data_IF_274732832906
#
_entry.id   IF_274732832906
#
_cell.length_a   1.000
_cell.length_b   1.000
_cell.length_c   1.000
_cell.angle_alpha   90.00
_cell.angle_beta   90.00
_cell.angle_gamma   90.00
#
_symmetry.space_group_name_H-M   'P 1'
#
loop_
_entity.id
_entity.type
_entity.pdbx_description
1 polymer ?
#
# COMPACT_ATOMS: atom_id res chain seq x y z
N UNK A 1 -26.92 10.85 22.70
CA UNK A 1 -25.96 10.81 21.96
C UNK A 1 -25.26 12.20 21.33
N UNK A 2 -24.05 12.52 21.95
CA UNK A 2 -23.97 13.87 21.39
C UNK A 2 -23.66 14.18 19.61
N UNK A 3 -23.52 15.42 19.41
CA UNK A 3 -23.75 15.18 17.52
C UNK A 3 -22.38 15.51 17.16
N UNK A 4 -21.35 15.73 17.92
CA UNK A 4 -20.52 15.28 17.71
C UNK A 4 -19.88 13.82 17.59
N UNK A 5 -20.48 12.87 18.66
CA UNK A 5 -19.90 11.71 18.66
C UNK A 5 -20.43 11.17 17.36
N UNK A 6 -21.71 10.89 17.27
CA UNK A 6 -22.15 10.54 15.33
C UNK A 6 -21.39 11.03 14.63
N UNK A 7 -21.31 12.71 14.33
CA UNK A 7 -19.97 12.42 13.07
C UNK A 7 -18.80 12.22 13.26
N UNK A 8 -18.14 11.64 14.30
CA UNK A 8 -16.51 10.98 14.25
C UNK A 8 -16.95 9.57 13.90
N UNK A 9 -18.10 8.89 14.30
CA UNK A 9 -18.72 7.64 14.16
C UNK A 9 -18.94 7.54 13.16
N UNK A 10 -19.66 8.01 12.30
CA UNK A 10 -19.63 8.40 10.41
C UNK A 10 -18.24 8.01 10.02
N UNK A 11 -17.46 9.39 10.38
CA UNK A 11 -16.26 9.64 9.43
C UNK A 11 -15.39 8.49 9.34
N UNK A 12 -15.46 7.72 11.09
CA UNK A 12 -14.52 6.53 11.16
C UNK A 12 -15.34 5.05 10.65
N UNK A 13 -16.63 4.70 10.16
CA UNK A 13 -17.31 3.92 9.64
C UNK A 13 -16.96 3.83 7.99
N UNK A 14 -17.42 5.60 7.23
CA UNK A 14 -17.18 5.27 6.15
C UNK A 14 -15.41 5.18 6.09
N UNK A 15 -14.58 5.51 6.44
CA UNK A 15 -13.20 5.08 6.31
C UNK A 15 -12.78 3.78 6.12
N UNK A 16 -13.59 2.93 7.08
CA UNK A 16 -13.38 1.31 7.15
C UNK A 16 -14.00 1.08 6.18
N UNK A 17 -15.48 1.13 5.37
CA UNK A 17 -15.96 1.05 3.78
C UNK A 17 -14.94 1.08 2.99
N UNK A 18 -14.53 2.42 3.01
CA UNK A 18 -13.49 2.90 1.87
C UNK A 18 -12.05 1.50 1.97
N UNK A 19 -11.98 0.98 3.34
CA UNK A 19 -10.75 -0.01 3.26
C UNK A 19 -10.96 -1.33 2.93
N UNK A 20 -12.41 -1.14 2.60
CA UNK A 20 -13.19 -2.62 2.74
C UNK A 20 -13.41 -3.07 1.10
N UNK A 21 -13.30 -1.57 0.64
CA UNK A 21 -13.54 -1.63 -1.37
C UNK A 21 -12.78 -1.90 -1.28
N UNK A 22 -11.17 -1.32 -0.90
CA UNK A 22 -9.87 -1.37 -1.80
C UNK A 22 -9.43 -2.95 -1.73
N UNK A 23 -9.86 -3.83 -0.49
CA UNK A 23 -9.65 -5.14 -0.41
C UNK A 23 -10.45 -6.06 -1.03
N UNK A 24 -11.93 -5.47 -0.98
CA UNK A 24 -13.22 -6.27 -1.76
C UNK A 24 -12.44 -7.42 -2.56
N UNK A 25 -13.13 -8.55 -2.47
CA UNK A 25 -12.71 -9.73 -3.21
C UNK A 25 -12.49 -9.66 -4.76
N UNK A 26 -13.13 -8.88 -5.44
CA UNK A 26 -13.39 -8.57 -6.58
C UNK A 26 -12.28 -7.76 -6.90
N UNK A 27 -11.37 -6.87 -6.53
CA UNK A 27 -10.22 -6.00 -6.69
C UNK A 27 -9.09 -6.44 -6.19
N UNK A 28 -9.04 -7.02 -4.95
CA UNK A 28 -8.14 -7.74 -4.61
C UNK A 28 -6.93 -8.25 -5.24
N UNK A 29 -6.85 -9.19 -6.22
CA UNK A 29 -6.26 -10.09 -6.98
C UNK A 29 -5.73 -9.08 -8.34
N UNK A 30 -6.31 -8.20 -8.87
CA UNK A 30 -5.88 -7.16 -9.78
C UNK A 30 -5.03 -6.13 -8.74
N UNK A 31 -5.48 -5.67 -7.20
CA UNK A 31 -4.28 -4.97 -6.74
C UNK A 31 -3.15 -5.46 -6.39
N UNK A 32 -2.83 -7.05 -6.26
CA UNK A 32 -1.70 -7.81 -5.62
C UNK A 32 -1.52 -8.06 -6.69
N UNK A 33 -1.31 -8.01 -7.92
CA UNK A 33 -0.84 -8.02 -9.24
C UNK A 33 -0.06 -6.82 -9.76
N UNK A 34 -0.60 -6.02 -9.19
CA UNK A 34 0.35 -4.54 -9.31
C UNK A 34 1.14 -4.37 -8.29
N UNK A 35 1.25 -5.18 -7.07
CA UNK A 35 2.21 -5.19 -6.32
C UNK A 35 3.38 -5.59 -6.55
N UNK A 36 2.62 -7.19 -6.78
CA UNK A 36 4.00 -8.49 -7.86
C UNK A 36 4.65 -7.45 -8.51
N UNK A 37 4.28 -6.67 -9.81
CA UNK A 37 4.90 -5.66 -10.39
C UNK A 37 6.00 -5.09 -10.13
N UNK A 38 5.37 -4.33 -9.40
CA UNK A 38 6.32 -3.27 -8.32
C UNK A 38 7.27 -3.86 -7.70
N UNK A 39 7.19 -4.90 -7.22
CA UNK A 39 8.31 -5.59 -6.28
C UNK A 39 9.08 -6.35 -7.32
N UNK A 40 8.55 -7.02 -8.84
CA UNK A 40 9.71 -7.46 -9.43
C UNK A 40 10.82 -6.27 -10.08
N UNK A 41 10.45 -4.90 -10.18
CA UNK A 41 11.50 -3.99 -10.20
C UNK A 41 12.44 -3.57 -9.59
N UNK A 42 12.41 -3.93 -8.29
CA UNK A 42 13.17 -4.40 -7.54
C UNK A 42 14.18 -4.80 -7.27
N UNK A 43 15.69 -4.99 -6.54
CA UNK A 43 16.43 -6.36 -6.31
C UNK A 43 16.20 -6.43 -4.69
N UNK A 44 15.38 -7.88 -5.00
CA UNK A 44 15.28 -8.76 -3.98
C UNK A 44 14.74 -8.04 -3.02
N UNK A 45 13.09 -7.18 -2.86
CA UNK A 45 12.47 -6.58 -1.88
C UNK A 45 11.60 -7.12 -0.41
N UNK A 46 11.61 -6.27 0.08
CA UNK A 46 10.82 -6.69 1.16
C UNK A 46 9.70 -6.05 0.62
N UNK A 47 8.62 -6.69 1.35
CA UNK A 47 7.00 -5.82 1.07
C UNK A 47 6.85 -5.79 2.40
N UNK A 48 6.24 -4.48 2.83
CA UNK A 48 5.84 -3.95 4.63
C UNK A 48 4.27 -3.28 4.08
N UNK A 49 3.46 -3.60 5.09
CA UNK A 49 2.03 -3.48 4.37
C UNK A 49 2.16 -1.68 5.76
N UNK A 50 1.53 -1.06 4.89
CA UNK A 50 1.04 0.60 5.68
C UNK A 50 -0.86 0.43 6.48
N UNK A 51 -0.77 -0.18 7.34
CA UNK A 51 -2.41 -0.47 7.70
C UNK A 51 -3.07 -1.48 7.48
N UNK A 52 -4.18 -1.62 8.17
CA UNK A 52 -4.84 -3.73 8.06
C UNK A 52 -5.08 -3.93 6.61
N UNK A 53 -5.74 -2.60 6.12
CA UNK A 53 -6.15 -2.79 4.50
C UNK A 53 -4.65 -3.69 3.63
N UNK A 54 -3.69 -3.21 4.04
CA UNK A 54 -2.39 -3.04 3.18
C UNK A 54 -2.32 -4.83 3.84
N UNK A 55 -2.17 -5.29 4.66
CA UNK A 55 -2.61 -6.54 5.42
C UNK A 55 -2.82 -7.70 5.05
N UNK A 56 -3.89 -7.63 4.60
CA UNK A 56 -4.99 -8.07 3.96
C UNK A 56 -4.68 -7.95 2.42
N UNK A 57 -4.01 -7.27 1.67
CA UNK A 57 -3.64 -7.34 -0.03
C UNK A 57 -2.24 -8.19 0.29
N UNK A 58 -1.56 -7.60 0.88
CA UNK A 58 -0.19 -8.62 1.25
C UNK A 58 -0.25 -10.02 1.20
N UNK A 59 -1.49 -10.83 2.14
CA UNK A 59 -1.91 -12.29 1.98
C UNK A 59 -2.25 -12.51 0.99
N UNK A 60 -2.77 -11.66 0.05
CA UNK A 60 -2.99 -11.93 -1.31
C UNK A 60 -1.63 -12.24 -2.23
N UNK A 61 -0.91 -11.27 -2.15
CA UNK A 61 0.32 -11.32 -2.69
C UNK A 61 1.01 -12.22 -2.38
N UNK A 62 1.21 -12.49 -1.20
CA UNK A 62 1.71 -13.63 -0.50
C UNK A 62 1.52 -15.00 -1.35
N UNK A 63 0.18 -15.24 -1.54
CA UNK A 63 -0.39 -16.47 -2.17
C UNK A 63 -0.42 -17.08 -3.80
N UNK A 64 -0.17 -15.27 -4.39
CA UNK A 64 -0.29 -15.17 -6.32
C UNK A 64 1.66 -15.52 -6.45
N UNK A 65 2.65 -14.82 -5.67
CA UNK A 65 3.47 -15.07 -6.03
C UNK A 65 4.31 -16.18 -5.23
N UNK A 66 3.23 -17.31 -4.69
CA UNK A 66 4.12 -18.70 -4.01
C UNK A 66 5.55 -19.05 -3.43
N UNK A 67 5.58 -17.09 -2.63
CA UNK A 67 6.42 -17.03 -1.67
C UNK A 67 7.97 -16.91 -2.19
N UNK A 68 8.20 -16.49 -3.91
CA UNK A 68 8.89 -15.45 -4.37
C UNK A 68 8.98 -14.18 -3.81
N UNK A 69 7.94 -13.47 -3.20
CA UNK A 69 8.00 -12.23 -2.65
C UNK A 69 7.97 -12.61 -0.82
N UNK A 70 9.45 -11.43 -0.53
CA UNK A 70 9.51 -11.71 1.20
C UNK A 70 8.64 -11.18 1.40
N UNK A 71 7.37 -11.11 2.61
CA UNK A 71 7.04 -10.53 3.48
C UNK A 71 7.59 -10.15 5.37
N UNK A 72 8.19 -9.82 5.50
CA UNK A 72 8.81 -10.04 6.73
C UNK A 72 7.77 -10.10 7.80
N UNK A 73 7.81 -10.23 8.75
CA UNK A 73 7.75 -9.79 10.17
C UNK A 73 8.16 -8.69 10.39
N UNK A 74 6.83 -7.56 11.36
CA UNK A 74 7.48 -6.79 11.46
C UNK A 74 9.13 -6.57 12.60
N UNK A 75 9.85 -7.21 12.89
CA UNK A 75 10.94 -7.29 14.02
C UNK A 75 11.75 -7.64 13.68
N UNK A 76 12.08 -8.73 12.13
CA UNK A 76 13.25 -9.34 11.36
C UNK A 76 13.67 -8.12 11.10
N UNK A 77 15.10 -8.13 11.09
CA UNK A 77 16.40 -7.40 10.21
C UNK A 77 16.18 -7.21 8.67
N UNK A 78 16.33 -5.99 8.47
CA UNK A 78 16.81 -6.17 6.95
C UNK A 78 18.04 -5.58 6.16
N UNK A 79 18.91 -5.55 6.77
CA UNK A 79 20.26 -6.02 6.67
C UNK A 79 20.91 -5.67 5.29
N UNK A 80 20.43 -4.61 4.22
CA UNK A 80 20.83 -3.57 3.64
C UNK A 80 19.87 -4.04 2.33
N UNK A 81 18.89 -4.33 2.81
CA UNK A 81 17.56 -4.80 1.72
C UNK A 81 16.88 -3.56 1.45
N UNK A 82 16.32 -3.51 -0.18
CA UNK A 82 15.36 -2.73 -0.61
C UNK A 82 13.81 -2.99 0.48
N UNK A 83 13.00 -1.89 0.75
CA UNK A 83 11.78 -2.15 0.86
C UNK A 83 10.67 -1.46 0.14
N UNK A 84 9.94 -1.86 -0.29
CA UNK A 84 8.51 -1.84 -0.63
C UNK A 84 7.26 -1.97 0.52
N UNK A 85 7.32 -0.50 0.53
CA UNK A 85 5.87 -0.08 1.94
C UNK A 85 4.54 -0.09 0.86
N UNK A 86 3.29 -0.64 1.21
CA UNK A 86 2.75 -1.09 0.17
C UNK A 86 1.37 -0.47 1.25
N UNK A 87 0.98 0.52 1.00
CA UNK A 87 -1.02 1.12 1.52
C UNK A 87 -1.91 0.79 0.75
N UNK A 88 -2.65 1.74 1.34
CA UNK A 88 -4.44 1.50 0.60
C UNK A 88 -4.45 3.48 0.21
N UNK A 89 -5.46 4.25 -0.43
CA UNK A 89 -5.77 5.20 -0.10
C UNK A 89 -5.84 6.01 1.26
N UNK A 90 -6.04 5.12 1.79
CA UNK A 90 -6.69 5.26 3.75
C UNK A 90 -5.72 5.58 3.96
N UNK A 91 -4.54 5.18 4.03
CA UNK A 91 -3.50 5.36 4.73
C UNK A 91 -2.53 6.88 4.46
N UNK A 92 -2.61 6.97 5.78
CA UNK A 92 -2.09 8.53 5.25
C UNK A 92 -0.44 8.51 5.46
N UNK A 93 -0.50 10.29 5.00
CA UNK A 93 1.80 9.98 4.96
C UNK A 93 2.27 10.28 6.06
N UNK A 94 1.63 9.74 7.51
CA UNK A 94 2.29 9.89 8.67
C UNK A 94 2.79 8.26 9.09
N UNK A 95 2.07 7.78 8.62
CA UNK A 95 1.93 6.31 8.67
C UNK A 95 3.17 5.61 7.45
N UNK A 96 3.35 6.21 6.94
CA UNK A 96 4.33 6.32 5.66
C UNK A 96 5.58 6.22 6.01
N UNK A 97 5.77 7.82 7.34
CA UNK A 97 6.62 7.89 7.15
C UNK A 97 7.29 7.35 8.97
N UNK A 98 6.48 6.64 9.56
CA UNK A 98 6.59 6.01 10.69
C UNK A 98 6.94 4.57 10.01
N UNK A 99 6.03 4.04 9.18
CA UNK A 99 6.47 2.91 8.40
C UNK A 99 8.24 2.82 8.31
N UNK A 100 8.81 3.87 7.17
CA UNK A 100 9.67 3.68 6.45
C UNK A 100 10.85 4.49 7.73
N UNK A 101 10.74 4.95 8.40
CA UNK A 101 11.07 5.15 9.65
C UNK A 101 11.41 3.69 10.68
N UNK A 102 10.85 2.97 10.78
CA UNK A 102 11.18 1.83 11.34
C UNK A 102 11.65 0.75 10.30
N UNK A 103 11.91 0.92 8.85
CA UNK A 103 12.23 0.19 8.18
C UNK A 103 13.52 0.38 8.05
N UNK A 104 14.19 1.81 8.30
CA UNK A 104 15.80 2.37 8.28
C UNK A 104 16.02 2.00 9.29
N UNK A 105 15.36 1.92 10.36
CA UNK A 105 16.09 1.48 11.72
C UNK A 105 16.21 -0.50 11.87
N UNK A 106 15.75 -1.32 11.09
CA UNK A 106 15.66 -2.16 10.93
C UNK A 106 17.02 -2.82 9.52
N UNK A 107 17.44 -1.46 9.40
CA UNK A 107 18.60 -1.47 8.20
C UNK A 107 18.62 -1.70 6.91
N UNK A 108 16.82 -1.37 6.35
CA UNK A 108 16.97 -1.10 5.07
C UNK A 108 17.65 0.33 4.27
N UNK A 109 18.40 -0.16 3.43
CA UNK A 109 19.04 0.82 2.47
C UNK A 109 18.10 1.60 1.41
N UNK A 110 17.31 1.31 1.06
CA UNK A 110 15.85 1.71 -0.17
C UNK A 110 14.41 1.86 0.45
N UNK A 111 13.86 2.66 0.42
CA UNK A 111 12.58 2.89 0.60
C UNK A 111 11.72 2.97 0.01
N UNK A 112 10.94 2.47 -0.55
CA UNK A 112 9.76 2.89 -1.56
C UNK A 112 8.24 3.11 -0.89
N UNK A 113 7.55 3.35 -1.76
CA UNK A 113 6.46 3.52 -1.12
C UNK A 113 5.17 3.38 -2.22
N UNK A 114 4.11 2.79 -2.29
CA UNK A 114 3.13 2.52 -3.47
C UNK A 114 1.91 2.29 -2.62
N UNK A 115 0.71 3.45 -3.38
CA UNK A 115 -0.14 3.39 -2.34
C UNK A 115 -1.49 3.00 -3.50
N UNK A 116 -2.40 1.73 -3.40
CA UNK A 116 -3.43 1.08 -4.06
C UNK A 116 -4.62 2.18 -4.18
N UNK A 117 -4.79 2.94 -5.21
CA UNK A 117 -6.35 3.91 -5.32
C UNK A 117 -7.31 3.17 -5.71
N UNK A 118 -8.14 3.27 -5.52
CA UNK A 118 -9.53 2.95 -5.91
C UNK A 118 -10.22 4.05 -6.77
N UNK A 119 -10.77 3.34 -8.18
CA UNK A 119 -11.71 4.51 -8.94
C UNK A 119 -12.08 5.32 -8.44
N UNK A 120 -11.89 6.96 -8.12
CA UNK A 120 -12.99 7.89 -7.80
C UNK A 120 -12.01 9.19 -6.64
N UNK A 121 -10.71 8.67 -6.28
CA UNK A 121 -10.15 9.28 -5.19
C UNK A 121 -8.86 9.76 -4.94
N UNK A 122 -8.44 10.98 -5.51
CA UNK A 122 -7.05 10.87 -5.26
C UNK A 122 -6.02 11.19 -4.68
N UNK A 123 -4.64 10.75 -4.40
CA UNK A 123 -3.95 10.80 -3.26
C UNK A 123 -2.74 12.11 -3.81
N UNK A 124 -2.24 12.34 -2.19
CA UNK A 124 -1.19 13.33 -2.22
C UNK A 124 -0.13 12.70 -1.99
N UNK A 125 0.96 13.74 -2.71
CA UNK A 125 2.36 12.99 -2.56
C UNK A 125 2.68 11.88 -1.56
N UNK A 126 3.72 10.67 -2.27
CA UNK A 126 4.33 9.99 -1.40
C UNK A 126 5.75 10.09 -1.51
N UNK A 127 6.46 9.78 -0.13
CA UNK A 127 8.00 10.28 -0.10
C UNK A 127 8.86 9.38 -1.12
N UNK A 128 10.00 10.39 -1.03
CA UNK A 128 11.58 10.47 -1.56
C UNK A 128 11.66 9.83 -2.88
N UNK A 129 11.03 8.62 -3.39
CA UNK A 129 11.62 7.89 -4.45
C UNK A 129 10.70 7.10 -5.59
N UNK A 130 9.78 7.97 -5.40
CA UNK A 130 8.53 7.70 -6.88
C UNK A 130 7.49 8.75 -7.46
N UNK A 131 8.11 8.68 -8.32
CA UNK A 131 7.47 9.90 -9.47
C UNK A 131 5.88 9.19 -9.99
N UNK A 132 4.78 9.40 -9.68
CA UNK A 132 3.38 9.02 -10.05
C UNK A 132 3.52 7.88 -11.33
N UNK A 133 3.45 6.96 -11.11
CA UNK A 133 3.45 5.72 -12.15
C UNK A 133 2.11 4.85 -12.22
N UNK A 134 1.02 5.85 -11.81
CA UNK A 134 -0.08 5.95 -11.93
C UNK A 134 -1.01 6.33 -12.74
N UNK A 135 -0.67 7.37 -13.31
CA UNK A 135 -0.93 8.26 -14.38
C UNK A 135 -1.12 7.40 -15.78
N UNK A 136 -0.14 6.53 -16.60
CA UNK A 136 -0.14 6.43 -17.58
C UNK A 136 -1.31 5.41 -18.34
N UNK A 137 -2.13 4.92 -18.00
CA UNK A 137 -3.41 3.48 -18.89
C UNK A 137 -4.18 4.13 -19.08
N UNK A 138 -5.04 5.15 -17.89
CA UNK A 138 -6.60 5.75 -17.87
C UNK A 138 -6.60 6.42 -19.57
N UNK A 139 -5.76 7.15 -19.76
CA UNK A 139 -5.67 8.36 -21.54
C UNK A 139 -5.89 7.21 -22.03
N UNK A 140 -5.52 6.48 -22.71
CA UNK A 140 -5.49 5.90 -24.20
C UNK A 140 -6.35 5.12 -24.50
N UNK A 141 -7.32 5.17 -23.88
CA UNK A 141 -8.81 4.27 -24.49
C UNK A 141 -9.91 5.41 -23.88
N UNK A 142 -9.76 6.99 -24.57
CA UNK A 142 -10.92 7.70 -24.97
C UNK A 142 -10.29 8.31 -26.23
N UNK A 143 -10.15 8.14 -27.49
CA UNK A 143 -9.61 8.33 -28.66
C UNK A 143 -9.20 7.04 -29.88
N UNK A 144 -10.10 6.33 -29.92
CA UNK A 144 -10.30 5.39 -31.22
C UNK A 144 -11.68 5.13 -31.40
#
# INVERSE_FOLDING_TARGET
MDAGQTILLEGLLRAQDRDNEVVGYAQIQRHAEHVIDWASRLTNPVLMPVGDAAQRLLGAVSLMAQGSIDIPVWTDRLDGRDVLLVGTVVASLIEFEAAAINARRRGATHIHGCAIEVAGHTSSSMLDSFTLLGQSSLRARRSA
#
